data_IF_140135388604
#
_entry.id   IF_140135388604
#
_cell.length_a   1.000
_cell.length_b   1.000
_cell.length_c   1.000
_cell.angle_alpha   90.00
_cell.angle_beta   90.00
_cell.angle_gamma   90.00
#
_symmetry.space_group_name_H-M   'P 1'
#
loop_
_entity.id
_entity.type
_entity.pdbx_description
1 polymer ?
#
# COMPACT_ATOMS: atom_id res chain seq x y z
N UNK A 1 -26.94 -20.11 -21.80
CA UNK A 1 -25.74 -20.35 -20.75
C UNK A 1 -24.96 -18.96 -20.61
N UNK A 2 -25.18 -18.23 -19.62
CA UNK A 2 -24.55 -17.05 -19.63
C UNK A 2 -23.20 -16.87 -19.49
N UNK A 3 -22.42 -16.18 -20.36
CA UNK A 3 -21.27 -15.84 -20.21
C UNK A 3 -20.92 -14.62 -18.78
N UNK A 4 -20.88 -14.96 -17.95
CA UNK A 4 -20.35 -14.20 -16.69
C UNK A 4 -18.96 -13.38 -16.67
N UNK A 5 -19.28 -12.62 -17.77
CA UNK A 5 -18.30 -11.49 -17.73
C UNK A 5 -17.84 -10.88 -16.45
N UNK A 6 -16.72 -11.45 -16.10
CA UNK A 6 -15.66 -10.93 -14.84
C UNK A 6 -15.53 -9.98 -14.69
N UNK A 7 -16.03 -8.82 -14.26
CA UNK A 7 -15.63 -7.41 -13.98
C UNK A 7 -13.93 -7.02 -13.87
N UNK A 8 -13.66 -5.95 -14.49
CA UNK A 8 -12.32 -5.71 -14.83
C UNK A 8 -11.43 -5.24 -13.28
N UNK A 9 -12.25 -5.38 -12.27
CA UNK A 9 -12.17 -4.69 -11.51
C UNK A 9 -11.61 -5.77 -10.30
N UNK A 10 -11.86 -7.66 -10.45
CA UNK A 10 -11.72 -8.65 -9.66
C UNK A 10 -10.20 -8.77 -10.34
N UNK A 11 -10.36 -9.41 -11.34
CA UNK A 11 -8.86 -9.45 -12.20
C UNK A 11 -7.83 -8.65 -11.86
N UNK A 12 -8.00 -7.41 -11.00
CA UNK A 12 -6.48 -6.60 -9.79
C UNK A 12 -6.30 -7.07 -8.88
N UNK A 13 -7.25 -7.70 -7.98
CA UNK A 13 -7.47 -8.02 -6.53
C UNK A 13 -6.83 -9.55 -6.79
N UNK A 14 -6.87 -10.45 -7.33
CA UNK A 14 -7.20 -12.04 -7.58
C UNK A 14 -5.89 -12.20 -8.29
N UNK A 15 -4.37 -12.60 -8.09
CA UNK A 15 -3.79 -13.24 -8.89
C UNK A 15 -3.95 -14.84 -10.06
N UNK A 16 -4.36 -14.16 -10.92
CA UNK A 16 -5.00 -15.04 -12.17
C UNK A 16 -3.23 -16.59 -12.04
N UNK A 17 -4.40 -17.81 -11.53
CA UNK A 17 -3.48 -18.80 -11.65
C UNK A 17 -2.81 -19.31 -13.09
N UNK A 18 -1.56 -18.64 -13.73
CA UNK A 18 -0.62 -19.44 -14.11
C UNK A 18 -0.10 -20.52 -13.77
N UNK A 19 -0.04 -21.67 -14.85
CA UNK A 19 0.19 -22.78 -13.96
C UNK A 19 2.17 -22.96 -14.33
N UNK A 20 2.36 -23.34 -12.92
CA UNK A 20 3.27 -22.88 -12.31
C UNK A 20 3.70 -24.76 -12.30
N UNK A 21 4.56 -25.00 -12.77
CA UNK A 21 5.18 -26.60 -12.99
C UNK A 21 6.30 -26.58 -11.58
N UNK A 22 6.47 -27.02 -10.70
CA UNK A 22 7.29 -27.09 -9.74
C UNK A 22 6.76 -26.30 -8.21
N UNK A 23 7.32 -27.80 -7.24
CA UNK A 23 6.72 -27.30 -5.33
C UNK A 23 7.44 -26.45 -5.46
N UNK A 24 8.79 -26.11 -5.64
CA UNK A 24 9.33 -25.05 -5.12
C UNK A 24 8.87 -22.94 -5.57
N UNK A 25 8.23 -23.30 -7.06
CA UNK A 25 7.73 -22.06 -7.34
C UNK A 25 6.37 -21.65 -6.68
N UNK A 26 5.43 -22.89 -6.63
CA UNK A 26 4.33 -22.67 -5.90
C UNK A 26 4.69 -21.60 -4.72
N UNK A 27 5.53 -22.27 -3.66
CA UNK A 27 5.78 -21.88 -2.37
C UNK A 27 6.42 -20.36 -2.35
N UNK A 28 7.38 -19.91 -3.55
CA UNK A 28 7.84 -18.82 -3.80
C UNK A 28 6.93 -18.10 -4.33
N UNK A 29 5.57 -18.14 -4.97
CA UNK A 29 4.54 -17.48 -5.06
C UNK A 29 3.44 -17.21 -4.18
N UNK A 30 3.07 -18.38 -3.47
CA UNK A 30 2.57 -17.98 -2.23
C UNK A 30 3.14 -17.25 -0.99
N UNK A 31 4.32 -16.91 -1.16
CA UNK A 31 5.28 -16.16 -0.25
C UNK A 31 4.97 -14.50 -0.49
N UNK A 32 5.08 -14.04 -1.95
CA UNK A 32 4.95 -13.20 -2.30
C UNK A 32 3.96 -12.40 -2.59
N UNK A 33 2.84 -13.59 -2.46
CA UNK A 33 1.24 -12.72 -1.90
C UNK A 33 1.44 -12.76 -0.73
N UNK A 34 1.82 -13.52 0.17
CA UNK A 34 1.77 -13.40 1.48
C UNK A 34 2.54 -11.70 2.07
N UNK A 35 3.00 -11.64 1.29
CA UNK A 35 4.09 -10.35 1.80
C UNK A 35 2.90 -8.77 0.79
N UNK A 36 2.64 -9.19 0.03
CA UNK A 36 1.92 -8.27 -1.29
C UNK A 36 0.73 -7.99 0.05
N UNK A 37 -0.12 -9.24 0.62
CA UNK A 37 -1.26 -8.99 1.08
C UNK A 37 -0.93 -8.67 2.37
N UNK A 38 0.00 -8.42 3.27
CA UNK A 38 0.45 -7.35 3.99
C UNK A 38 1.05 -6.56 4.15
N UNK A 39 1.71 -6.04 2.80
CA UNK A 39 1.97 -4.31 2.53
C UNK A 39 0.48 -3.68 2.18
N UNK A 40 -0.97 -4.57 1.40
CA UNK A 40 -1.83 -3.93 1.23
C UNK A 40 -2.45 -3.24 2.41
N UNK A 41 -2.64 -4.56 3.05
CA UNK A 41 -3.09 -4.66 4.86
C UNK A 41 -2.42 -2.83 5.66
N UNK A 42 -1.19 -2.76 5.57
CA UNK A 42 -0.14 -1.75 6.21
C UNK A 42 -1.04 -0.41 5.42
N UNK A 43 -0.51 -0.36 3.95
CA UNK A 43 -1.29 0.73 3.23
C UNK A 43 -2.39 1.11 3.62
N UNK A 44 -3.28 -0.10 4.11
CA UNK A 44 -5.00 0.16 4.47
C UNK A 44 -5.21 0.57 5.82
N UNK A 45 -4.17 0.10 6.75
CA UNK A 45 -4.22 0.75 8.02
C UNK A 45 -3.87 2.15 8.19
N UNK A 46 -2.64 2.76 7.55
CA UNK A 46 -2.14 3.88 7.56
C UNK A 46 -2.74 5.22 6.32
N UNK A 47 -3.87 4.75 5.49
CA UNK A 47 -4.88 5.68 4.63
C UNK A 47 -5.95 5.54 6.26
N UNK A 48 -6.69 4.24 6.71
CA UNK A 48 -7.63 4.71 7.91
C UNK A 48 -7.12 5.85 8.98
N UNK A 49 -5.97 5.40 9.55
CA UNK A 49 -5.28 5.93 10.67
C UNK A 49 -5.36 8.02 10.45
N UNK A 50 -4.71 8.03 8.74
CA UNK A 50 -4.94 9.36 8.78
C UNK A 50 -6.03 9.89 8.19
N UNK A 51 -6.98 9.32 7.46
CA UNK A 51 -8.54 9.96 7.74
C UNK A 51 -9.15 10.19 8.82
N UNK A 52 -8.64 9.05 10.16
CA UNK A 52 -9.29 9.55 11.35
C UNK A 52 -8.85 10.72 11.77
N UNK A 53 -7.56 10.90 11.99
CA UNK A 53 -7.08 12.04 12.13
C UNK A 53 -7.50 13.36 11.42
N UNK A 54 -7.97 13.16 10.00
CA UNK A 54 -7.95 14.18 9.36
C UNK A 54 -9.57 14.57 9.70
N UNK A 55 -10.62 13.83 9.65
CA UNK A 55 -11.64 13.83 10.62
C UNK A 55 -11.71 14.39 11.63
N UNK A 56 -10.87 14.61 12.94
CA UNK A 56 -10.66 14.98 14.10
C UNK A 56 -10.52 16.24 13.82
N UNK A 57 -9.29 16.84 12.82
CA UNK A 57 -8.77 17.70 12.85
C UNK A 57 -10.13 18.97 12.34
N UNK A 58 -11.07 18.09 10.95
CA UNK A 58 -12.34 18.84 10.27
C UNK A 58 -13.28 18.95 11.34
N UNK A 59 -13.54 18.23 12.62
CA UNK A 59 -14.42 18.36 13.61
C UNK A 59 -14.03 19.22 14.86
N UNK A 60 -12.69 19.67 15.17
CA UNK A 60 -12.06 20.96 15.81
C UNK A 60 -11.87 22.22 15.60
N UNK A 61 -12.19 22.33 13.83
CA UNK A 61 -12.09 23.69 12.91
C UNK A 61 -13.51 24.22 13.59
N UNK A 62 -14.47 23.38 12.89
CA UNK A 62 -15.81 23.67 12.99
C UNK A 62 -15.93 24.13 14.27
N UNK A 63 -16.11 23.70 15.11
CA UNK A 63 -15.89 23.79 16.61
C UNK A 63 -15.33 25.30 17.06
N UNK A 64 -13.93 25.31 16.59
CA UNK A 64 -13.46 26.65 16.71
C UNK A 64 -13.94 27.97 15.89
N UNK A 65 -15.01 27.59 14.88
CA UNK A 65 -15.58 28.53 13.71
C UNK A 65 -17.01 28.85 14.26
N UNK A 66 -17.57 28.12 15.28
CA UNK A 66 -18.48 27.94 15.71
C UNK A 66 -18.64 28.98 16.87
N UNK A 67 -17.36 28.84 17.74
CA UNK A 67 -17.65 29.89 18.86
C UNK A 67 -17.72 31.28 18.74
N UNK A 68 -18.95 31.68 19.62
CA UNK A 68 -19.09 33.16 19.30
C UNK A 68 -17.75 33.88 19.75
N UNK A 69 -16.43 33.56 19.78
CA UNK A 69 -15.75 34.34 20.09
C UNK A 69 -14.60 34.55 19.29
N UNK A 70 -14.77 34.02 18.17
CA UNK A 70 -13.97 33.58 17.60
C UNK A 70 -13.90 34.02 16.11
N UNK A 71 -15.48 34.61 15.55
CA UNK A 71 -15.48 35.11 14.54
C UNK A 71 -15.02 35.89 13.52
N UNK A 72 -14.05 37.23 14.24
CA UNK A 72 -12.78 37.87 13.65
C UNK A 72 -11.28 36.84 13.61
N UNK A 73 -11.26 35.60 14.13
CA UNK A 73 -10.54 35.31 14.12
C UNK A 73 -10.54 33.87 13.08
N UNK A 74 -11.75 33.52 12.18
CA UNK A 74 -12.27 32.37 11.77
C UNK A 74 -11.02 32.05 10.35
N UNK A 75 -10.97 33.31 9.44
CA UNK A 75 -10.13 33.56 8.98
C UNK A 75 -8.65 32.78 9.18
N UNK A 76 -7.91 33.24 9.84
CA UNK A 76 -6.77 33.06 10.31
C UNK A 76 -6.69 31.59 10.72
N UNK A 77 -7.50 31.06 11.66
CA UNK A 77 -8.22 29.35 11.80
C UNK A 77 -8.22 28.79 10.59
N UNK A 78 -8.85 28.98 9.18
CA UNK A 78 -9.22 28.29 7.97
C UNK A 78 -7.54 28.09 7.30
N UNK A 79 -6.74 29.53 7.55
CA UNK A 79 -5.36 29.55 6.74
C UNK A 79 -4.37 28.24 7.54
N UNK A 80 -4.27 28.20 8.91
CA UNK A 80 -3.82 27.62 9.58
C UNK A 80 -4.01 26.27 9.70
N UNK A 81 -5.74 26.11 9.14
CA UNK A 81 -6.08 24.45 9.60
C UNK A 81 -5.83 24.12 7.31
N UNK A 82 -5.17 25.07 6.58
CA UNK A 82 -4.89 24.44 5.64
C UNK A 82 -3.71 24.22 5.30
N UNK A 83 -2.92 25.27 5.81
CA UNK A 83 -1.46 25.54 6.36
C UNK A 83 -1.05 23.76 6.43
N UNK A 84 -1.68 23.40 7.82
CA UNK A 84 -1.28 21.43 8.33
C UNK A 84 -2.10 20.99 7.50
N UNK A 85 -2.95 20.68 6.71
CA UNK A 85 -3.61 20.09 6.10
C UNK A 85 -2.71 19.66 4.71
N UNK A 86 -2.00 20.79 4.34
CA UNK A 86 -0.86 20.33 2.82
C UNK A 86 0.18 19.70 3.37
N UNK A 87 0.50 20.36 5.04
CA UNK A 87 1.83 19.39 5.17
C UNK A 87 1.34 17.90 5.58
N UNK A 88 0.41 17.79 6.55
CA UNK A 88 -0.06 16.23 6.50
C UNK A 88 -0.26 15.33 5.45
N UNK A 89 -0.96 16.00 4.21
CA UNK A 89 -1.46 15.18 3.19
C UNK A 89 0.36 14.92 2.50
N UNK A 90 0.80 15.71 2.75
CA UNK A 90 2.45 15.53 2.01
C UNK A 90 3.21 14.50 2.79
N UNK A 91 3.15 15.10 4.09
CA UNK A 91 3.52 13.78 5.22
C UNK A 91 3.16 12.07 4.69
N UNK A 92 2.11 12.12 4.39
CA UNK A 92 1.19 10.67 4.20
C UNK A 92 1.43 10.17 2.66
N UNK A 93 1.67 11.16 1.81
CA UNK A 93 2.44 10.34 0.64
C UNK A 93 3.90 10.21 0.66
N UNK A 94 4.37 10.89 1.94
CA UNK A 94 5.69 10.16 2.12
C UNK A 94 5.66 8.83 2.67
N UNK A 95 4.87 9.06 3.44
CA UNK A 95 4.78 7.55 4.43
C UNK A 95 4.36 6.71 3.33
N UNK A 96 3.70 6.72 2.51
CA UNK A 96 2.79 5.78 1.24
C UNK A 96 3.92 5.41 0.54
N UNK A 97 4.82 6.51 -0.07
CA UNK A 97 5.85 5.79 -0.68
C UNK A 97 6.73 4.93 -0.15
N UNK A 98 7.08 5.35 1.12
CA UNK A 98 8.19 4.71 2.05
C UNK A 98 8.35 2.99 2.09
N UNK A 99 6.36 2.56 2.15
CA UNK A 99 5.84 1.38 2.18
C UNK A 99 6.30 1.22 1.10
N UNK A 100 5.51 1.54 -0.26
CA UNK A 100 6.02 1.10 -1.34
C UNK A 100 6.82 0.93 -2.08
N UNK A 101 7.82 1.32 -1.40
CA UNK A 101 9.49 0.74 -1.85
C UNK A 101 9.83 -0.25 -1.50
N UNK A 102 9.86 -0.44 -0.06
CA UNK A 102 9.96 -1.29 0.76
C UNK A 102 9.43 -2.72 0.64
N UNK A 103 8.01 -2.32 0.05
CA UNK A 103 7.58 -3.65 -0.88
C UNK A 103 8.15 -4.44 -2.04
N UNK A 104 8.25 -2.99 -2.90
CA UNK A 104 9.04 -3.53 -4.36
C UNK A 104 10.53 -3.83 -3.75
N UNK A 105 11.23 -3.41 -2.85
CA UNK A 105 12.74 -4.05 -2.73
C UNK A 105 12.73 -5.06 -1.89
N UNK A 106 11.81 -5.90 -1.30
CA UNK A 106 11.42 -7.09 -0.69
C UNK A 106 11.02 -7.95 -2.15
N UNK A 107 10.33 -7.61 -3.07
CA UNK A 107 9.77 -8.69 -4.47
C UNK A 107 11.42 -8.29 -4.76
N UNK A 108 12.13 -7.22 -5.30
CA UNK A 108 13.22 -7.50 -5.99
C UNK A 108 14.23 -8.47 -5.56
N UNK A 109 14.80 -8.24 -4.04
CA UNK A 109 15.54 -9.21 -3.51
C UNK A 109 15.30 -10.66 -3.61
N UNK A 110 14.20 -11.09 -3.24
CA UNK A 110 13.35 -12.32 -3.23
C UNK A 110 13.36 -12.83 -4.76
N UNK A 111 13.18 -11.93 -6.22
CA UNK A 111 13.88 -12.37 -7.38
C UNK A 111 14.76 -12.63 -7.66
N UNK A 112 15.99 -12.06 -7.41
CA UNK A 112 17.58 -11.94 -7.47
C UNK A 112 17.81 -13.56 -6.27
N UNK A 113 17.19 -13.56 -5.36
CA UNK A 113 17.43 -15.06 -4.83
C UNK A 113 17.36 -16.17 -5.07
N UNK A 114 15.85 -16.04 -6.00
CA UNK A 114 15.60 -17.34 -7.10
C UNK A 114 16.04 -17.40 -8.19
N UNK A 115 17.24 -16.68 -8.80
CA UNK A 115 17.81 -16.26 -10.15
C UNK A 115 18.78 -17.22 -9.37
N UNK A 116 19.25 -16.44 -8.67
CA UNK A 116 20.72 -17.85 -8.03
C UNK A 116 20.25 -19.13 -7.83
N UNK A 117 19.55 -19.86 -6.99
CA UNK A 117 19.37 -20.78 -6.69
C UNK A 117 19.06 -21.88 -7.80
N UNK A 118 18.36 -20.92 -8.80
CA UNK A 118 18.25 -21.90 -10.40
C UNK A 118 19.83 -22.08 -10.96
N UNK A 119 20.72 -20.99 -11.08
CA UNK A 119 21.85 -21.23 -11.03
C UNK A 119 22.88 -22.07 -10.78
N UNK A 120 22.80 -22.50 -9.65
CA UNK A 120 23.59 -22.86 -8.63
C UNK A 120 22.72 -24.27 -9.01
N UNK A 121 21.89 -24.48 -8.96
CA UNK A 121 21.37 -26.31 -9.52
C UNK A 121 21.24 -26.31 -11.02
N UNK A 122 21.33 -25.65 -11.99
CA UNK A 122 21.27 -25.95 -13.24
C UNK A 122 23.59 -26.26 -13.63
N UNK A 123 24.36 -25.52 -12.63
CA UNK A 123 25.45 -25.73 -12.66
C UNK A 123 25.92 -27.02 -11.80
N UNK A 124 24.86 -27.32 -10.91
CA UNK A 124 25.33 -29.09 -10.29
C UNK A 124 25.10 -29.99 -11.10
N UNK A 125 23.95 -29.97 -12.40
CA UNK A 125 23.44 -30.63 -12.90
C UNK A 125 24.25 -30.64 -13.94
N UNK A 126 25.00 -29.86 -14.90
CA UNK A 126 25.79 -30.19 -15.50
C UNK A 126 27.11 -30.60 -15.36
N UNK A 127 27.70 -30.78 -14.11
CA UNK A 127 28.99 -31.27 -13.59
C UNK A 127 29.13 -32.81 -13.15
N UNK A 128 27.64 -33.32 -13.74
CA UNK A 128 28.01 -34.63 -13.76
C UNK A 128 27.89 -35.05 -15.35
#
# INVERSE_FOLDING_TARGET
MLETSMNPMTQFFWPNSTRIDGPSALFSLGRLQAEALKAALRYQIEILRFGKNRCEQNLRLLENISSPGHVTDAFDLCCNFWQNAVLDYSEEVARMAELGSSVAAKAAKRVRQGEKLVVEDLAAQTAM
#
